data_IF_975348124636
#
_entry.id   IF_975348124636
#
_cell.length_a   1.000
_cell.length_b   1.000
_cell.length_c   1.000
_cell.angle_alpha   90.00
_cell.angle_beta   90.00
_cell.angle_gamma   90.00
#
_symmetry.space_group_name_H-M   'P 1'
#
loop_
_entity.id
_entity.type
_entity.pdbx_description
1 polymer ?
#
# COMPACT_ATOMS: atom_id res chain seq x y z
N UNK A 1 23.51 -1.88 -10.31
CA UNK A 1 22.34 -2.78 -10.40
C UNK A 1 21.58 -2.47 -8.76
N UNK A 2 21.33 -1.63 -9.11
CA UNK A 2 20.61 -1.25 -8.00
C UNK A 2 18.81 -0.95 -7.82
N UNK A 3 18.76 -0.50 -9.66
CA UNK A 3 17.53 0.36 -9.74
C UNK A 3 16.24 -0.71 -10.35
N UNK A 4 16.48 -1.78 -10.13
CA UNK A 4 16.04 -3.22 -10.28
C UNK A 4 14.91 -3.47 -8.89
N UNK A 5 15.43 -2.38 -7.71
CA UNK A 5 15.15 -3.14 -6.27
C UNK A 5 13.84 -2.74 -6.21
N UNK A 6 13.39 -1.00 -6.33
CA UNK A 6 12.80 -0.34 -5.45
C UNK A 6 11.15 -0.59 -5.82
N UNK A 7 11.34 -0.59 -7.35
CA UNK A 7 9.68 -0.84 -7.33
C UNK A 7 9.13 -2.06 -7.14
N UNK A 8 9.87 -3.04 -7.13
CA UNK A 8 10.14 -4.74 -6.72
C UNK A 8 10.30 -4.87 -4.93
N UNK A 9 10.65 -3.79 -4.81
CA UNK A 9 10.55 -3.98 -3.03
C UNK A 9 9.28 -3.12 -2.66
N UNK A 10 9.08 -1.96 -3.30
CA UNK A 10 7.34 -1.76 -3.13
C UNK A 10 6.25 -2.45 -3.53
N UNK A 11 6.67 -3.70 -4.24
CA UNK A 11 5.33 -4.27 -4.87
C UNK A 11 5.59 -5.65 -3.83
N UNK A 12 6.45 -5.79 -3.32
CA UNK A 12 7.50 -7.44 -2.32
C UNK A 12 6.86 -6.73 -1.23
N UNK A 13 6.96 -5.79 -0.62
CA UNK A 13 6.26 -5.33 0.95
C UNK A 13 4.83 -6.12 0.68
N UNK A 14 3.86 -5.36 -0.07
CA UNK A 14 2.92 -5.33 -0.72
C UNK A 14 2.33 -7.13 -0.26
N UNK A 15 3.15 -8.06 -0.56
CA UNK A 15 2.82 -9.63 -0.87
C UNK A 15 3.17 -9.73 0.31
N UNK A 16 3.86 -9.41 1.07
CA UNK A 16 4.59 -9.88 2.09
C UNK A 16 3.64 -10.58 3.59
N UNK A 17 2.49 -9.48 3.78
CA UNK A 17 1.57 -9.41 4.81
C UNK A 17 0.72 -10.62 5.17
N UNK A 18 0.50 -11.31 4.48
CA UNK A 18 -1.03 -12.26 3.95
C UNK A 18 -0.24 -13.42 5.16
N UNK A 19 0.54 -13.79 5.70
CA UNK A 19 0.96 -14.83 6.62
C UNK A 19 1.46 -15.06 7.88
N UNK A 20 0.79 -14.86 8.80
CA UNK A 20 0.38 -15.80 10.05
C UNK A 20 -0.45 -14.62 11.37
N UNK A 21 -1.55 -15.82 11.70
CA UNK A 21 -2.64 -15.54 12.90
C UNK A 21 -1.67 -16.99 13.20
N UNK A 22 -1.04 -16.73 14.83
CA UNK A 22 -1.58 -18.02 15.72
C UNK A 22 -0.71 -18.02 16.98
N UNK A 23 -1.48 -17.82 17.93
CA UNK A 23 -0.55 -18.09 19.22
C UNK A 23 -0.05 -16.72 19.89
N UNK A 24 -0.16 -16.57 21.21
CA UNK A 24 -1.07 -17.25 22.36
C UNK A 24 -0.73 -16.02 23.83
N UNK A 25 -1.20 -16.19 24.75
CA UNK A 25 -1.76 -15.66 25.81
C UNK A 25 -1.17 -14.82 26.69
N UNK A 26 -1.40 -14.10 27.24
CA UNK A 26 -1.47 -13.32 28.42
C UNK A 26 -0.37 -13.00 29.67
N UNK A 27 -0.29 -11.79 30.06
CA UNK A 27 0.01 -11.75 31.69
C UNK A 27 0.18 -10.13 31.81
N UNK A 28 -0.69 -9.47 32.96
CA UNK A 28 -0.50 -8.41 34.01
C UNK A 28 0.57 -7.44 33.87
N UNK A 29 -0.07 -5.73 33.35
CA UNK A 29 -0.40 -5.02 34.72
C UNK A 29 -0.64 -3.58 34.73
N UNK A 30 -1.73 -3.50 35.05
CA UNK A 30 -2.68 -1.92 35.26
C UNK A 30 -1.66 -0.61 34.62
N UNK A 31 -2.26 0.22 33.92
CA UNK A 31 -2.50 2.05 34.49
C UNK A 31 -3.78 1.97 33.66
N UNK A 32 -4.28 3.05 34.40
CA UNK A 32 -5.98 3.59 34.18
C UNK A 32 -5.77 4.89 33.33
N UNK A 33 -6.23 4.94 32.21
CA UNK A 33 -6.98 5.87 31.37
C UNK A 33 -7.49 5.60 29.72
N UNK A 34 -8.76 5.91 29.54
CA UNK A 34 -9.35 6.21 28.35
C UNK A 34 -9.78 5.63 27.55
N UNK A 35 -11.36 5.93 27.23
CA UNK A 35 -12.19 4.68 26.65
C UNK A 35 -11.41 3.93 25.38
N UNK A 36 -10.92 3.06 25.24
CA UNK A 36 -10.79 2.08 24.27
C UNK A 36 -11.62 2.27 22.90
N UNK A 37 -11.44 2.69 22.28
CA UNK A 37 -11.85 2.51 21.00
C UNK A 37 -10.80 2.50 19.59
N UNK A 38 -9.60 1.74 19.59
CA UNK A 38 -8.59 0.97 18.78
C UNK A 38 -9.25 0.86 17.72
N UNK A 39 -8.45 1.40 16.50
CA UNK A 39 -7.33 0.55 15.82
C UNK A 39 -6.56 1.28 15.63
N UNK A 40 -5.24 0.84 16.31
CA UNK A 40 -3.93 1.15 15.60
C UNK A 40 -3.74 1.18 14.55
N UNK A 41 -3.66 2.29 13.62
CA UNK A 41 -3.04 2.35 11.92
C UNK A 41 -2.24 2.69 12.28
N UNK A 42 -0.96 2.23 12.49
CA UNK A 42 0.65 2.59 13.26
C UNK A 42 0.49 3.62 11.85
N UNK A 43 1.27 5.22 11.76
CA UNK A 43 1.97 5.94 11.20
C UNK A 43 2.96 5.40 10.11
N UNK A 44 3.26 4.44 11.22
CA UNK A 44 4.54 3.31 10.68
C UNK A 44 4.09 2.50 9.09
N UNK A 45 3.15 2.25 8.57
CA UNK A 45 2.80 1.75 7.49
C UNK A 45 3.03 2.37 6.34
N UNK A 46 4.08 1.68 5.77
CA UNK A 46 4.28 2.11 3.78
C UNK A 46 3.40 2.46 3.16
N UNK A 47 2.17 1.33 3.59
CA UNK A 47 1.23 1.58 2.77
C UNK A 47 0.03 1.56 3.37
N UNK A 48 -1.26 2.65 3.24
CA UNK A 48 -2.17 2.93 3.29
C UNK A 48 -3.28 2.68 1.88
N UNK A 49 -4.77 2.02 2.33
CA UNK A 49 -5.25 1.47 1.69
C UNK A 49 -6.94 2.05 1.79
N UNK A 50 -7.61 2.34 0.71
CA UNK A 50 -8.96 2.57 1.01
C UNK A 50 -10.35 2.42 -0.11
N UNK A 51 -11.55 2.19 -0.21
CA UNK A 51 -11.97 1.67 -1.20
C UNK A 51 -12.32 3.81 -1.51
N UNK A 52 -12.54 3.69 -3.38
CA UNK A 52 -12.41 4.99 -3.51
C UNK A 52 -14.02 5.70 -3.17
N UNK A 53 -14.43 4.93 -3.75
CA UNK A 53 -16.00 5.25 -2.80
C UNK A 53 -17.02 4.02 -1.85
N UNK A 54 -18.36 4.64 -1.42
CA UNK A 54 -18.92 3.85 -0.45
C UNK A 54 -19.73 2.55 -1.49
N UNK A 55 -19.52 2.62 -2.88
CA UNK A 55 -20.79 2.30 -3.58
C UNK A 55 -19.96 1.17 -4.41
N UNK A 56 -18.94 1.02 -4.36
CA UNK A 56 -17.70 0.06 -5.31
C UNK A 56 -16.86 -0.41 -4.48
N UNK A 57 -16.19 -1.37 -4.41
CA UNK A 57 -15.26 -2.50 -3.80
C UNK A 57 -14.81 -2.56 -5.17
N UNK A 58 -14.39 -2.36 -6.06
CA UNK A 58 -13.74 -2.48 -7.10
C UNK A 58 -12.51 -1.64 -7.59
N UNK A 59 -12.92 -0.34 -6.78
CA UNK A 59 -12.17 0.82 -6.92
C UNK A 59 -11.59 1.52 -5.97
N UNK A 60 -10.34 1.12 -5.47
CA UNK A 60 -9.49 1.31 -4.55
C UNK A 60 -8.64 2.53 -4.57
N UNK A 61 -8.14 3.23 -3.54
CA UNK A 61 -6.59 4.25 -3.41
C UNK A 61 -6.23 3.90 -2.69
N UNK A 62 -4.77 3.83 -3.29
CA UNK A 62 -3.58 3.88 -2.35
C UNK A 62 -3.02 4.94 -1.75
N UNK A 63 -1.99 5.30 -0.76
CA UNK A 63 -0.99 5.72 -0.53
C UNK A 63 -0.13 5.24 -0.24
N UNK A 64 1.75 5.33 -1.04
CA UNK A 64 2.41 4.76 -0.59
C UNK A 64 3.37 5.65 -0.38
N UNK A 65 3.93 5.38 1.23
CA UNK A 65 5.49 6.27 1.57
C UNK A 65 6.79 6.26 0.19
N UNK A 66 7.52 6.41 0.07
CA UNK A 66 8.74 6.77 -0.44
C UNK A 66 9.70 5.91 -0.39
N UNK A 67 10.26 4.87 -0.25
CA UNK A 67 11.23 3.82 0.36
C UNK A 67 12.40 5.08 0.96
N UNK A 68 13.04 5.04 1.78
CA UNK A 68 14.31 5.51 2.58
C UNK A 68 15.14 5.04 1.80
N UNK A 69 16.44 5.96 1.45
CA UNK A 69 18.06 5.63 0.55
C UNK A 69 17.06 5.68 -1.04
N UNK A 70 16.21 6.15 -1.23
CA UNK A 70 15.92 6.58 -2.46
C UNK A 70 15.05 8.08 -2.71
N UNK A 71 15.62 8.12 -4.42
CA UNK A 71 14.84 9.23 -4.66
C UNK A 71 13.91 9.82 -4.52
N UNK A 72 12.57 9.02 -3.81
CA UNK A 72 11.50 8.59 -3.71
C UNK A 72 11.30 9.03 -2.05
N UNK A 73 12.35 8.87 -0.96
CA UNK A 73 12.02 9.45 0.30
C UNK A 73 11.52 10.31 0.51
N UNK A 74 10.48 10.36 1.56
CA UNK A 74 9.95 11.38 1.81
C UNK A 74 8.67 11.72 1.20
N UNK A 75 8.84 11.19 0.38
CA UNK A 75 7.49 11.38 -0.73
C UNK A 75 6.08 10.35 -0.03
N UNK A 76 5.05 10.96 -0.57
CA UNK A 76 3.80 10.45 -0.70
C UNK A 76 2.97 10.12 -2.08
N UNK A 77 3.20 8.91 -2.59
CA UNK A 77 2.41 8.69 -3.64
C UNK A 77 1.11 7.93 -3.87
N UNK A 78 0.23 9.13 -4.50
CA UNK A 78 -1.76 8.57 -4.71
C UNK A 78 -1.29 7.51 -5.95
N UNK A 79 -1.94 6.65 -5.49
CA UNK A 79 -2.26 5.47 -6.39
C UNK A 79 -3.73 5.16 -6.33
N UNK A 80 -4.33 4.78 -8.22
CA UNK A 80 -5.51 4.10 -8.25
C UNK A 80 -5.53 2.73 -8.85
N UNK A 81 -6.61 2.10 -8.39
CA UNK A 81 -5.94 0.63 -8.51
C UNK A 81 -7.89 0.23 -9.21
N UNK A 82 -8.29 -0.43 -10.01
CA UNK A 82 -9.20 -0.45 -10.16
C UNK A 82 -9.22 -2.57 -10.84
N UNK A 83 -9.90 -3.23 -10.24
CA UNK A 83 -10.55 -4.74 -10.02
C UNK A 83 -11.09 -4.15 -11.38
N UNK A 84 -10.88 -5.04 -12.37
CA UNK A 84 -11.77 -5.22 -13.90
C UNK A 84 -12.70 -6.08 -13.38
N UNK A 85 -13.92 -6.49 -14.33
CA UNK A 85 -14.92 -7.60 -13.87
C UNK A 85 -14.28 -9.06 -14.26
N UNK A 86 -12.99 -9.47 -14.96
CA UNK A 86 -11.89 -10.67 -14.93
C UNK A 86 -11.38 -10.99 -13.86
N UNK A 87 -11.30 -9.70 -12.60
CA UNK A 87 -10.32 -10.36 -11.84
C UNK A 87 -11.02 -11.01 -11.06
N UNK A 88 -10.14 -12.05 -10.55
CA UNK A 88 -8.94 -12.52 -9.98
C UNK A 88 -8.29 -13.29 -11.08
N UNK A 89 -8.81 -13.50 -11.57
CA UNK A 89 -8.22 -13.96 -13.58
C UNK A 89 -7.28 -12.73 -14.32
N UNK A 90 -7.58 -11.49 -14.65
CA UNK A 90 -6.85 -10.80 -15.01
C UNK A 90 -6.27 -9.55 -13.43
N UNK A 91 -4.76 -9.35 -13.81
CA UNK A 91 -4.42 -8.48 -12.70
C UNK A 91 -5.55 -7.24 -12.63
N UNK A 92 -5.18 -6.49 -11.32
CA UNK A 92 -6.42 -5.50 -11.24
C UNK A 92 -4.98 -4.10 -12.09
N UNK A 93 -5.68 -3.59 -12.75
CA UNK A 93 -5.16 -2.03 -13.42
C UNK A 93 -4.70 -1.12 -12.16
N UNK A 94 -3.33 -0.69 -12.53
CA UNK A 94 -2.61 0.24 -11.45
C UNK A 94 -2.21 1.12 -12.17
N UNK A 95 -2.36 2.72 -11.89
CA UNK A 95 -2.14 3.81 -11.93
C UNK A 95 -1.76 4.97 -11.18
N UNK A 96 -0.53 5.67 -11.25
CA UNK A 96 -0.37 6.69 -10.37
C UNK A 96 -1.05 7.91 -10.67
N UNK A 97 -1.49 8.08 -9.56
CA UNK A 97 -2.32 10.00 -9.44
C UNK A 97 -1.10 11.05 -9.18
N UNK A 98 -0.34 11.10 -8.52
CA UNK A 98 0.83 11.22 -8.42
C UNK A 98 1.74 11.49 -9.31
N UNK A 99 2.60 12.47 -10.16
CA UNK A 99 3.11 12.58 -11.24
C UNK A 99 4.61 11.78 -10.46
N UNK A 100 4.99 10.48 -10.92
CA UNK A 100 6.22 10.18 -11.01
C UNK A 100 6.91 10.19 -12.05
N UNK A 101 8.20 10.57 -11.31
CA UNK A 101 9.69 9.98 -12.94
C UNK A 101 10.03 8.69 -12.32
N UNK A 102 9.85 7.46 -13.05
CA UNK A 102 10.22 5.94 -12.76
C UNK A 102 10.03 5.31 -14.02
N UNK A 103 10.85 4.43 -14.54
CA UNK A 103 11.12 3.57 -15.21
C UNK A 103 9.76 2.73 -16.08
N UNK A 104 9.34 2.22 -14.83
CA UNK A 104 7.96 1.49 -14.58
C UNK A 104 6.85 2.16 -14.74
N UNK A 105 6.80 3.20 -14.90
CA UNK A 105 5.65 4.31 -14.87
C UNK A 105 5.55 5.15 -15.68
N UNK A 106 4.71 4.78 -16.83
CA UNK A 106 4.21 5.63 -17.83
C UNK A 106 3.90 7.78 -17.57
N UNK A 107 4.99 8.12 -17.81
CA UNK A 107 5.11 9.61 -17.15
C UNK A 107 3.63 10.09 -17.52
N UNK A 108 3.03 10.81 -18.69
CA UNK A 108 1.76 10.74 -18.68
C UNK A 108 0.80 10.20 -18.27
N UNK A 109 0.34 8.86 -18.21
CA UNK A 109 -1.01 8.03 -17.85
C UNK A 109 -0.92 7.70 -16.38
N UNK A 110 0.17 7.66 -16.21
CA UNK A 110 0.79 7.47 -14.47
C UNK A 110 0.54 5.39 -14.77
N UNK A 111 0.38 4.95 -15.89
CA UNK A 111 -0.09 3.47 -15.37
C UNK A 111 1.09 2.84 -15.19
N UNK A 112 1.16 1.64 -14.54
CA UNK A 112 2.85 0.87 -14.30
C UNK A 112 2.64 0.07 -15.14
N UNK A 113 3.79 -0.45 -15.84
CA UNK A 113 4.22 -1.83 -16.08
C UNK A 113 5.42 -2.62 -15.80
N UNK A 114 4.86 -4.04 -15.13
CA UNK A 114 5.60 -4.84 -14.87
C UNK A 114 5.80 -6.06 -15.58
#
# INVERSE_FOLDING_TARGET
NLERSAAAAIIVSAKRNNKTNEENANSSSLSPSEPTNNPHHSLDDDVYLRPSSSSSILQWTALIRGPPDTPYENGIFRLMIRCGTDYPLAPPSIAFETKIFHPNVHFRTGHVCL
#
